data_IF_648199422430
#
_entry.id   IF_648199422430
#
_cell.length_a   1.000
_cell.length_b   1.000
_cell.length_c   1.000
_cell.angle_alpha   90.00
_cell.angle_beta   90.00
_cell.angle_gamma   90.00
#
_symmetry.space_group_name_H-M   'P 1'
#
loop_
_entity.id
_entity.type
_entity.pdbx_description
1 polymer ?
#
# COMPACT_ATOMS: atom_id res chain seq x y z
N UNK A 1 -22.03 3.00 -4.93
CA UNK A 1 -21.03 4.01 -5.14
C UNK A 1 -19.52 3.41 -5.51
N UNK A 2 -19.03 3.25 -6.47
CA UNK A 2 -17.70 2.88 -7.28
C UNK A 2 -17.27 4.31 -7.08
N UNK A 3 -16.07 4.90 -6.11
CA UNK A 3 -15.17 5.59 -6.24
C UNK A 3 -14.44 5.39 -7.26
N UNK A 4 -14.41 6.26 -8.10
CA UNK A 4 -13.13 6.53 -8.95
C UNK A 4 -12.51 6.90 -8.45
N UNK A 5 -10.82 6.73 -8.85
CA UNK A 5 -9.78 6.78 -8.17
C UNK A 5 -8.88 8.91 -8.41
N UNK A 6 -9.83 9.42 -9.40
CA UNK A 6 -10.04 10.30 -10.15
C UNK A 6 -9.86 11.20 -8.84
N UNK A 7 -10.81 10.76 -7.99
CA UNK A 7 -10.88 12.31 -6.56
C UNK A 7 -10.02 12.69 -5.69
N UNK A 8 -8.84 11.22 -5.66
CA UNK A 8 -8.06 11.34 -4.26
C UNK A 8 -7.09 12.64 -3.98
N UNK A 9 -7.10 13.47 -5.39
CA UNK A 9 -6.14 14.72 -5.58
C UNK A 9 -6.88 15.18 -4.41
N UNK A 10 -7.91 15.51 -4.53
CA UNK A 10 -8.96 16.83 -3.64
C UNK A 10 -8.36 17.09 -2.13
N UNK A 11 -7.84 16.31 -1.17
CA UNK A 11 -7.41 16.07 -0.16
C UNK A 11 -5.77 15.54 0.71
N UNK A 12 -4.93 16.63 0.82
CA UNK A 12 -4.07 15.60 1.85
C UNK A 12 -4.15 15.17 3.04
N UNK A 13 -5.17 15.18 3.50
CA UNK A 13 -6.06 15.02 4.47
C UNK A 13 -5.95 13.22 4.84
N UNK A 14 -6.01 12.60 3.94
CA UNK A 14 -6.38 11.68 3.95
C UNK A 14 -4.92 10.61 3.94
N UNK A 15 -4.26 10.49 4.80
CA UNK A 15 -2.84 9.68 4.77
C UNK A 15 -3.38 8.06 4.90
N UNK A 16 -3.39 7.75 3.32
CA UNK A 16 -3.45 6.37 2.95
C UNK A 16 -1.93 5.94 3.71
N UNK A 17 -2.12 4.71 4.74
CA UNK A 17 -0.95 3.95 5.24
C UNK A 17 -1.17 2.31 5.16
N UNK A 18 -0.49 1.93 4.50
CA UNK A 18 0.05 0.50 3.78
C UNK A 18 -0.01 -1.01 5.34
N UNK A 19 -1.45 -1.14 5.30
CA UNK A 19 -1.69 -2.69 6.17
C UNK A 19 -0.22 -3.65 6.29
N UNK A 20 -0.10 -3.66 5.57
CA UNK A 20 1.58 -4.86 5.73
C UNK A 20 2.51 -3.87 6.37
N UNK A 21 3.32 -3.08 5.59
CA UNK A 21 4.71 -2.47 5.73
C UNK A 21 3.99 -0.68 6.35
N UNK A 22 3.15 -0.59 6.62
CA UNK A 22 2.54 0.79 7.39
C UNK A 22 3.61 1.89 5.92
N UNK A 23 4.03 1.44 5.14
CA UNK A 23 4.31 2.69 3.96
C UNK A 23 3.15 3.66 4.18
N UNK A 24 3.93 5.24 4.31
CA UNK A 24 2.39 5.98 3.66
C UNK A 24 2.87 7.01 2.41
N UNK A 25 3.54 6.54 1.34
CA UNK A 25 4.04 6.96 0.02
C UNK A 25 3.93 5.74 -0.54
N UNK A 26 3.47 5.84 -1.80
CA UNK A 26 3.56 4.42 -2.96
C UNK A 26 3.08 5.14 -4.05
N UNK A 27 3.50 4.70 -5.56
CA UNK A 27 3.31 5.00 -6.44
C UNK A 27 1.75 4.87 -6.19
N UNK A 28 1.46 3.37 -6.72
CA UNK A 28 -0.23 3.23 -6.49
C UNK A 28 -0.40 2.44 -5.24
N UNK A 29 -1.61 2.68 -4.64
CA UNK A 29 -2.08 1.91 -3.71
C UNK A 29 -2.99 0.78 -4.45
N UNK A 30 -3.09 -0.37 -3.94
CA UNK A 30 -3.48 -1.98 -4.59
C UNK A 30 -4.73 -2.15 -3.28
N UNK A 31 -5.86 -3.50 -3.49
CA UNK A 31 -6.79 -3.63 -2.51
C UNK A 31 -5.73 -5.07 -2.31
N UNK A 32 -5.36 -5.19 -0.71
CA UNK A 32 -5.03 -6.73 -0.55
C UNK A 32 -5.80 -7.77 -0.79
N UNK A 33 -5.26 -8.70 -1.37
CA UNK A 33 -5.99 -10.20 -1.81
C UNK A 33 -5.69 -10.91 -0.55
N UNK A 34 -4.97 -10.87 0.53
CA UNK A 34 -5.28 -11.78 1.76
C UNK A 34 -6.17 -10.94 2.57
N UNK A 35 -6.00 -9.60 2.33
CA UNK A 35 -7.32 -9.16 3.88
C UNK A 35 -8.35 -8.13 3.07
N UNK A 36 -8.96 -8.93 2.47
CA UNK A 36 -10.29 -8.35 2.10
C UNK A 36 -10.82 -6.64 3.03
N UNK A 37 -10.93 -5.81 1.61
CA UNK A 37 -10.86 -4.55 1.94
C UNK A 37 -9.94 -3.70 3.12
N UNK A 38 -8.76 -4.48 3.37
CA UNK A 38 -7.38 -3.83 3.51
C UNK A 38 -6.58 -2.78 2.25
N UNK A 39 -5.93 -1.66 2.86
CA UNK A 39 -4.80 -1.09 1.63
C UNK A 39 -3.50 -1.64 1.66
N UNK A 40 -2.66 -1.91 0.78
CA UNK A 40 -1.69 -1.74 0.58
C UNK A 40 -0.94 -1.29 -0.51
N UNK A 41 0.57 -1.03 -0.17
CA UNK A 41 1.23 -0.06 -0.96
C UNK A 41 1.55 -1.07 -2.18
N UNK A 42 2.31 -0.16 -3.38
CA UNK A 42 2.35 -1.10 -4.92
C UNK A 42 2.88 -2.67 -4.57
N UNK A 43 4.31 -2.26 -3.70
CA UNK A 43 4.98 -3.74 -3.66
C UNK A 43 4.18 -4.81 -3.11
N UNK A 44 3.81 -4.30 -1.79
CA UNK A 44 3.08 -5.33 -0.65
C UNK A 44 1.87 -6.67 -2.04
N UNK A 45 1.22 -5.05 -2.49
CA UNK A 45 -0.18 -5.72 -3.46
C UNK A 45 0.54 -6.81 -4.28
N UNK A 46 1.53 -6.81 -4.68
CA UNK A 46 2.28 -7.28 -6.03
C UNK A 46 2.81 -8.32 -5.68
N UNK A 47 3.37 -8.49 -3.96
CA UNK A 47 4.23 -9.77 -4.02
C UNK A 47 2.91 -10.78 -3.10
N UNK A 48 1.55 -10.39 -2.68
CA UNK A 48 0.72 -11.18 -2.44
C UNK A 48 0.26 -11.78 -3.25
N UNK A 49 0.30 -11.06 -4.32
CA UNK A 49 -0.18 -11.80 -5.79
C UNK A 49 0.74 -12.78 -6.20
N UNK A 50 1.88 -12.66 -6.33
CA UNK A 50 2.97 -13.38 -6.86
C UNK A 50 2.87 -14.53 -6.03
N UNK A 51 2.99 -14.69 -4.43
CA UNK A 51 3.49 -15.58 -3.56
C UNK A 51 2.38 -16.14 -2.72
N UNK A 52 1.43 -15.53 -2.69
CA UNK A 52 0.23 -15.68 -2.43
C UNK A 52 0.46 -15.78 -0.24
N UNK A 53 1.56 -14.83 -0.55
CA UNK A 53 1.41 -14.61 1.39
C UNK A 53 2.10 -13.38 1.75
N UNK A 54 1.84 -12.88 2.30
CA UNK A 54 2.40 -11.05 2.93
C UNK A 54 3.74 -11.04 2.91
N UNK A 55 4.21 -9.92 2.25
CA UNK A 55 5.32 -9.33 1.95
C UNK A 55 6.31 -9.57 3.73
N UNK A 56 7.24 -10.10 3.65
CA UNK A 56 7.92 -10.25 4.91
C UNK A 56 8.67 -8.73 5.02
N UNK A 57 8.93 -8.30 6.53
CA UNK A 57 9.07 -6.95 7.37
C UNK A 57 10.93 -6.78 6.70
N UNK A 58 11.66 -7.92 6.96
CA UNK A 58 12.79 -8.00 7.02
C UNK A 58 13.51 -7.35 5.73
N UNK A 59 13.13 -5.90 5.72
CA UNK A 59 13.95 -5.26 4.56
C UNK A 59 14.50 -4.42 5.31
N UNK A 60 15.50 -3.49 5.53
CA UNK A 60 16.20 -2.62 6.49
C UNK A 60 15.49 -1.69 5.19
N UNK A 61 14.54 -0.39 5.92
CA UNK A 61 14.31 0.18 5.51
C UNK A 61 15.52 1.36 5.14
N UNK A 62 15.95 1.26 4.45
CA UNK A 62 17.35 2.30 4.04
C UNK A 62 16.50 3.61 3.97
N UNK A 63 16.59 4.54 5.39
CA UNK A 63 16.18 5.32 5.86
C UNK A 63 16.74 6.42 4.31
N UNK A 64 15.80 6.88 3.72
CA UNK A 64 16.30 7.75 2.68
C UNK A 64 17.48 9.32 3.59
N UNK A 65 18.65 8.71 2.92
CA UNK A 65 19.78 9.74 3.74
C UNK A 65 19.59 11.23 3.31
N UNK A 66 19.57 11.97 4.36
CA UNK A 66 19.07 13.46 4.25
C UNK A 66 20.58 13.72 2.81
#
# INVERSE_FOLDING_TARGET
FYTDDAGLKLCDRIRRQCFNCRATATTTWRRSILNPGKLVCNKCGLFERTHAVPRPKTFPRRRRSL
#
